data_IF_594290758464
#
_entry.id   IF_594290758464
#
_cell.length_a   1.000
_cell.length_b   1.000
_cell.length_c   1.000
_cell.angle_alpha   90.00
_cell.angle_beta   90.00
_cell.angle_gamma   90.00
#
_symmetry.space_group_name_H-M   'P 1'
#
loop_
_entity.id
_entity.type
_entity.pdbx_description
1 polymer ?
#
# COMPACT_ATOMS: atom_id res chain seq x y z
N UNK A 1 -0.78 3.88 -27.31
CA UNK A 1 -1.81 4.92 -25.75
C UNK A 1 -0.95 4.95 -24.35
N UNK A 2 -0.34 6.51 -24.41
CA UNK A 2 0.48 6.69 -23.59
C UNK A 2 -0.43 6.82 -21.95
N UNK A 3 0.75 7.23 -20.97
CA UNK A 3 0.42 7.31 -19.90
C UNK A 3 0.31 9.22 -19.63
N UNK A 4 -0.80 9.42 -19.11
CA UNK A 4 -1.12 10.92 -19.28
C UNK A 4 -0.59 11.50 -17.41
N UNK A 5 -0.86 10.57 -16.44
CA UNK A 5 -1.03 10.75 -15.21
C UNK A 5 -0.91 9.53 -14.39
N UNK A 6 -0.38 9.68 -13.59
CA UNK A 6 -0.44 8.78 -12.25
C UNK A 6 -0.74 9.08 -10.93
N UNK A 7 -1.62 9.17 -10.26
CA UNK A 7 -1.74 9.63 -8.95
C UNK A 7 -2.10 8.51 -7.63
N UNK A 8 -1.38 8.73 -7.15
CA UNK A 8 -1.20 7.93 -5.75
C UNK A 8 -1.93 8.63 -4.39
N UNK A 9 -3.33 8.12 -3.95
CA UNK A 9 -3.69 8.56 -2.67
C UNK A 9 -3.99 7.23 -1.50
N UNK A 10 -4.46 7.74 -0.60
CA UNK A 10 -5.30 7.15 0.30
C UNK A 10 -6.58 7.09 0.64
N UNK A 11 -6.88 6.01 0.90
CA UNK A 11 -8.12 5.34 0.65
C UNK A 11 -8.92 4.45 1.95
N UNK A 12 -9.97 4.78 2.44
CA UNK A 12 -10.56 4.08 3.81
C UNK A 12 -11.08 2.75 3.44
N UNK A 13 -10.37 2.03 3.36
CA UNK A 13 -11.55 0.63 3.10
C UNK A 13 -11.80 -0.59 4.45
N UNK A 14 -11.09 0.55 5.90
CA UNK A 14 -12.45 -0.27 6.82
C UNK A 14 -13.71 -0.36 6.74
N UNK A 15 -14.49 -1.56 6.72
CA UNK A 15 -15.77 -1.54 6.53
C UNK A 15 -16.60 -0.71 8.22
N UNK A 16 -17.52 0.49 8.11
CA UNK A 16 -18.40 0.95 9.12
C UNK A 16 -19.88 0.09 9.39
N UNK A 17 -19.36 -1.31 9.75
CA UNK A 17 -21.06 -2.02 10.36
C UNK A 17 -21.69 -0.50 11.11
N UNK A 18 -22.91 -1.09 10.75
CA UNK A 18 -24.28 -0.16 11.66
C UNK A 18 -24.81 -1.21 12.73
N UNK A 19 -24.37 -2.47 12.46
CA UNK A 19 -25.24 -3.20 13.77
C UNK A 19 -24.27 -3.91 14.26
N UNK A 20 -24.22 -4.74 15.67
CA UNK A 20 -23.36 -5.05 16.16
C UNK A 20 -23.02 -6.37 15.73
N UNK A 21 -21.92 -6.87 16.31
CA UNK A 21 -21.51 -8.50 15.49
C UNK A 21 -21.82 -9.39 16.07
N UNK A 22 -22.76 -10.71 15.54
CA UNK A 22 -23.04 -11.78 16.15
C UNK A 22 -22.19 -12.08 16.60
N UNK A 23 -20.98 -12.32 16.92
CA UNK A 23 -19.93 -13.06 17.45
C UNK A 23 -18.81 -12.28 17.84
N UNK A 24 -18.37 -11.72 19.28
CA UNK A 24 -17.11 -11.10 19.27
C UNK A 24 -15.91 -11.34 18.37
N UNK A 25 -15.49 -11.01 17.76
CA UNK A 25 -13.79 -10.79 16.89
C UNK A 25 -13.18 -11.72 17.56
N UNK A 26 -12.32 -12.82 17.18
CA UNK A 26 -11.52 -13.57 17.76
C UNK A 26 -9.85 -12.46 18.02
N UNK A 27 -9.95 -11.50 17.24
CA UNK A 27 -8.83 -10.81 18.05
C UNK A 27 -8.63 -10.14 18.97
N UNK A 28 -9.83 -10.02 19.10
CA UNK A 28 -10.40 -9.42 21.06
C UNK A 28 -9.98 -10.02 21.77
N UNK A 29 -10.15 -10.97 21.86
CA UNK A 29 -9.82 -12.73 22.90
C UNK A 29 -8.76 -13.38 23.04
N UNK A 30 -7.54 -13.66 22.09
CA UNK A 30 -6.58 -14.47 21.74
C UNK A 30 -5.10 -12.80 21.57
N UNK A 31 -4.32 -13.39 22.50
CA UNK A 31 -3.11 -13.40 22.23
C UNK A 31 -2.11 -14.18 21.57
N UNK A 32 -2.12 -13.14 20.39
CA UNK A 32 -1.02 -13.70 19.22
C UNK A 32 0.08 -13.59 19.98
N UNK A 33 1.28 -14.36 19.70
CA UNK A 33 3.00 -14.77 19.93
C UNK A 33 3.18 -13.83 18.77
N UNK A 34 3.69 -12.67 19.02
CA UNK A 34 4.54 -11.96 17.77
C UNK A 34 5.95 -11.66 18.35
N UNK A 35 6.95 -11.55 16.84
CA UNK A 35 8.11 -11.34 17.58
C UNK A 35 8.73 -10.09 18.29
N UNK A 36 7.65 -9.09 18.10
CA UNK A 36 7.38 -8.15 19.12
C UNK A 36 7.33 -8.12 21.02
N UNK A 37 6.35 -9.62 21.08
CA UNK A 37 5.84 -9.81 22.34
C UNK A 37 6.37 -10.22 23.15
N UNK A 38 8.01 -10.25 23.22
CA UNK A 38 9.05 -10.20 24.30
C UNK A 38 9.13 -8.90 24.97
N UNK A 39 8.44 -8.02 24.36
CA UNK A 39 8.70 -7.13 25.54
C UNK A 39 7.22 -6.57 25.78
N UNK A 40 6.75 -6.76 27.37
CA UNK A 40 5.72 -6.58 27.76
C UNK A 40 4.91 -5.65 27.87
N UNK A 41 5.13 -4.20 27.29
CA UNK A 41 4.52 -3.04 26.97
C UNK A 41 4.05 -3.34 25.57
N UNK A 42 4.14 -3.99 24.73
CA UNK A 42 3.38 -4.36 23.35
C UNK A 42 2.68 -6.19 23.61
N UNK A 43 2.43 -6.64 24.74
CA UNK A 43 2.00 -7.80 24.84
C UNK A 43 0.48 -8.06 25.18
N UNK A 44 0.11 -7.43 24.45
CA UNK A 44 -1.65 -6.95 24.77
C UNK A 44 -2.37 -7.58 24.23
N UNK A 45 -3.94 -8.36 24.41
CA UNK A 45 -4.38 -8.92 23.75
C UNK A 45 -5.22 -7.89 22.58
N UNK A 46 -5.90 -8.17 21.51
CA UNK A 46 -6.42 -6.98 20.61
C UNK A 46 -5.21 -5.90 20.45
N UNK A 47 -4.00 -5.83 20.80
CA UNK A 47 -3.04 -4.49 20.45
C UNK A 47 -2.53 -5.28 18.95
N UNK A 48 -2.56 -4.86 17.55
CA UNK A 48 -1.69 -5.13 16.66
C UNK A 48 -0.13 -4.20 16.50
N UNK A 49 0.77 -4.18 17.70
CA UNK A 49 1.26 -3.39 17.22
C UNK A 49 2.25 -3.27 16.18
N UNK A 50 2.16 -4.37 15.42
CA UNK A 50 3.02 -4.88 14.20
C UNK A 50 2.76 -4.13 13.05
N UNK A 51 1.23 -3.95 13.17
CA UNK A 51 0.82 -2.77 12.11
C UNK A 51 0.07 -1.66 12.48
N UNK A 52 0.66 -0.82 11.10
CA UNK A 52 -0.04 0.58 11.66
C UNK A 52 -1.74 0.97 11.33
N UNK A 53 -1.97 1.69 11.73
CA UNK A 53 -3.30 2.25 11.38
C UNK A 53 -3.65 3.13 10.25
N UNK A 54 -2.23 2.74 9.15
CA UNK A 54 -2.38 3.93 8.24
C UNK A 54 -3.48 3.16 7.57
N UNK A 55 -4.49 4.35 6.12
CA UNK A 55 -4.99 3.89 5.17
C UNK A 55 -4.68 3.44 3.92
N UNK A 56 -5.40 2.44 3.56
CA UNK A 56 -4.82 1.95 2.46
C UNK A 56 -4.47 2.72 1.03
N UNK A 57 -2.96 2.77 0.14
CA UNK A 57 -2.75 3.47 -0.76
C UNK A 57 -3.68 2.60 -2.26
N UNK A 58 -4.07 4.02 -2.72
CA UNK A 58 -4.79 3.40 -3.77
C UNK A 58 -3.86 4.20 -4.91
N UNK A 59 -3.63 3.37 -6.30
CA UNK A 59 -3.20 4.26 -7.45
C UNK A 59 -4.09 3.87 -8.82
N UNK A 60 -3.71 5.09 -9.38
CA UNK A 60 -4.97 5.58 -10.49
C UNK A 60 -3.92 5.69 -11.57
N UNK A 61 -3.82 5.12 -12.55
CA UNK A 61 -3.20 5.49 -13.76
C UNK A 61 -4.01 6.05 -14.86
N UNK A 62 -4.19 7.20 -15.49
CA UNK A 62 -5.05 7.79 -16.62
C UNK A 62 -4.37 7.58 -17.80
N UNK A 63 -4.78 6.83 -19.10
CA UNK A 63 -3.97 7.20 -20.32
C UNK A 63 -4.58 8.17 -21.17
N UNK A 64 -3.55 8.52 -22.04
CA UNK A 64 -4.07 9.77 -23.19
C UNK A 64 -5.90 9.75 -23.39
N UNK A 65 -6.20 8.91 -24.04
CA UNK A 65 -7.64 8.88 -24.93
C UNK A 65 -8.61 8.44 -22.99
N UNK A 66 -7.99 9.11 -22.01
CA UNK A 66 -8.87 8.64 -20.96
C UNK A 66 -9.84 7.40 -20.40
N UNK A 67 -9.16 6.63 -20.85
CA UNK A 67 -8.92 5.46 -20.29
C UNK A 67 -8.57 5.41 -19.20
N UNK A 68 -8.65 4.39 -17.68
CA UNK A 68 -8.12 4.07 -16.19
C UNK A 68 -7.80 3.19 -15.83
N UNK A 69 -6.48 2.81 -15.36
CA UNK A 69 -6.32 1.70 -14.02
C UNK A 69 -6.78 1.77 -13.17
N UNK A 70 -6.79 1.20 -11.94
CA UNK A 70 -6.46 1.67 -10.45
C UNK A 70 -6.09 0.03 -9.70
N UNK A 71 -5.16 0.52 -9.20
CA UNK A 71 -4.72 -0.61 -7.89
C UNK A 71 -4.79 -0.06 -6.64
N UNK A 72 -4.61 -1.34 -5.39
CA UNK A 72 -4.62 -1.12 -4.43
C UNK A 72 -3.20 -1.66 -3.79
N UNK A 73 -3.40 -1.25 -2.26
CA UNK A 73 -1.54 -1.92 -1.93
C UNK A 73 -1.79 -1.35 -0.65
N UNK A 74 -0.35 -2.60 -0.05
CA UNK A 74 -0.56 -1.78 1.81
C UNK A 74 0.64 -0.63 1.91
N UNK A 75 0.61 -0.36 3.35
CA UNK A 75 1.78 0.33 3.66
C UNK A 75 1.33 1.81 2.93
N UNK A 76 -0.10 2.36 3.30
CA UNK A 76 -0.55 4.13 2.83
C UNK A 76 0.30 5.03 2.79
N UNK A 77 1.06 5.67 3.53
CA UNK A 77 1.66 7.21 3.43
C UNK A 77 2.92 6.82 2.48
N UNK A 78 3.93 5.87 3.24
CA UNK A 78 5.48 5.83 2.68
C UNK A 78 4.89 5.33 0.52
N UNK A 79 4.06 4.70 0.72
CA UNK A 79 3.80 4.10 -0.52
C UNK A 79 3.28 4.94 -0.93
N UNK A 80 1.79 5.93 -0.72
CA UNK A 80 2.07 6.70 -1.32
C UNK A 80 2.74 7.94 -2.34
N UNK A 81 3.54 8.14 -1.48
CA UNK A 81 5.10 9.73 -1.60
C UNK A 81 5.55 8.39 -2.66
N UNK A 82 5.89 7.31 -2.42
CA UNK A 82 7.01 7.23 -3.20
C UNK A 82 6.66 6.40 -4.59
N UNK A 83 4.64 6.49 -5.05
CA UNK A 83 4.14 6.53 -6.30
C UNK A 83 4.68 7.88 -6.62
N UNK A 84 4.25 8.77 -6.13
CA UNK A 84 4.06 10.13 -6.69
C UNK A 84 5.33 10.91 -6.77
N UNK A 85 6.08 10.69 -5.64
CA UNK A 85 7.49 11.73 -6.17
C UNK A 85 8.85 10.73 -6.58
N UNK A 86 8.81 9.62 -7.01
CA UNK A 86 9.57 8.28 -7.20
C UNK A 86 9.30 8.28 -8.81
N UNK A 87 8.13 7.41 -8.76
CA UNK A 87 8.02 6.29 -9.55
C UNK A 87 7.40 7.33 -10.95
N UNK A 88 6.08 7.96 -10.30
CA UNK A 88 5.35 8.37 -11.46
C UNK A 88 5.94 9.82 -12.52
N UNK A 89 6.66 10.26 -12.05
CA UNK A 89 7.54 11.36 -13.07
C UNK A 89 8.48 10.49 -14.00
N UNK A 90 8.67 9.22 -13.78
CA UNK A 90 9.92 8.32 -15.15
C UNK A 90 8.57 7.60 -15.90
N UNK A 91 7.69 7.72 -14.90
CA UNK A 91 6.65 6.61 -15.82
C UNK A 91 5.71 7.38 -16.82
N UNK A 92 4.98 8.67 -16.77
CA UNK A 92 4.52 9.80 -17.46
C UNK A 92 4.71 9.95 -19.24
N UNK A 93 4.17 9.79 -19.17
CA UNK A 93 4.20 9.20 -21.05
C UNK A 93 5.15 8.52 -21.75
N UNK A 94 5.47 7.63 -21.03
CA UNK A 94 5.75 5.98 -21.54
C UNK A 94 4.06 5.15 -22.50
N UNK A 95 4.39 4.09 -22.67
CA UNK A 95 3.45 3.42 -23.47
C UNK A 95 3.01 3.13 -22.53
N UNK A 96 1.47 2.69 -21.73
CA UNK A 96 0.87 2.06 -21.07
C UNK A 96 1.24 0.62 -21.14
N UNK A 97 1.22 -0.22 -22.25
CA UNK A 97 1.11 -1.70 -22.39
C UNK A 97 2.60 -2.20 -21.79
N UNK A 98 3.55 -0.87 -22.00
CA UNK A 98 4.86 -1.18 -22.09
C UNK A 98 5.48 -2.08 -20.67
N UNK A 99 4.11 -2.96 -19.98
CA UNK A 99 4.36 -3.32 -18.41
C UNK A 99 5.87 -3.91 -18.02
N UNK A 100 6.23 -4.57 -18.36
CA UNK A 100 7.47 -5.38 -18.52
C UNK A 100 8.90 -4.27 -18.44
N UNK A 101 8.83 -3.43 -19.36
CA UNK A 101 9.58 -2.19 -19.13
C UNK A 101 8.97 -1.20 -17.90
N UNK A 102 8.34 -1.23 -17.55
CA UNK A 102 7.58 -0.53 -16.47
C UNK A 102 8.12 -1.18 -15.09
N UNK A 103 7.89 -2.60 -15.03
CA UNK A 103 8.20 -3.51 -13.45
C UNK A 103 10.02 -2.92 -13.62
N UNK A 104 10.75 -3.19 -14.88
CA UNK A 104 12.17 -3.33 -14.33
C UNK A 104 12.64 -1.67 -14.37
N UNK A 105 11.91 -0.79 -14.95
CA UNK A 105 12.39 0.70 -14.82
C UNK A 105 12.37 1.17 -13.41
N UNK A 106 10.84 0.74 -12.74
CA UNK A 106 10.77 0.69 -11.12
C UNK A 106 12.07 -0.22 -10.08
N UNK A 107 12.19 -1.54 -10.59
CA UNK A 107 12.97 -2.02 -10.09
C UNK A 107 14.39 -0.92 -10.18
N UNK A 108 14.54 -1.30 -11.05
CA UNK A 108 16.25 -0.14 -10.93
C UNK A 108 15.85 1.38 -10.18
N UNK A 109 15.06 1.64 -10.75
CA UNK A 109 15.46 3.14 -10.18
C UNK A 109 15.25 3.36 -8.49
N UNK A 110 14.33 2.39 -7.85
CA UNK A 110 14.89 1.80 -6.37
C UNK A 110 15.43 1.13 -5.74
N UNK A 111 17.07 0.58 -6.62
CA UNK A 111 17.83 -0.34 -6.16
C UNK A 111 18.72 -0.03 -5.10
N UNK A 112 18.53 1.98 -4.42
CA UNK A 112 19.49 2.00 -3.57
C UNK A 112 18.58 2.01 -2.18
N UNK A 113 17.22 2.04 -2.23
CA UNK A 113 16.65 1.83 -1.32
C UNK A 113 15.42 0.56 -1.01
N UNK A 114 15.84 -0.32 -2.20
CA UNK A 114 14.55 -1.30 -2.43
C UNK A 114 14.96 -2.28 -2.62
N UNK A 115 14.55 -3.61 -3.47
CA UNK A 115 14.79 -5.32 -3.36
C UNK A 115 14.47 -5.75 -2.19
N UNK A 116 13.91 -5.19 -1.32
CA UNK A 116 13.18 -6.38 -0.16
C UNK A 116 11.84 -5.27 0.55
N UNK A 117 11.29 -5.77 1.79
CA UNK A 117 10.20 -4.69 2.34
C UNK A 117 10.76 -2.97 2.19
N UNK A 118 9.74 -2.51 2.50
CA UNK A 118 9.91 -1.00 3.06
C UNK A 118 10.43 -0.54 3.72
N UNK A 119 10.59 -1.68 5.24
CA UNK A 119 11.83 -1.46 6.46
C UNK A 119 12.59 -2.81 6.49
N UNK A 120 13.27 -3.18 5.45
CA UNK A 120 13.90 -4.12 5.32
C UNK A 120 15.59 -3.45 5.42
#
# INVERSE_FOLDING_TARGET
>A
MKIKEIRAFEIELKPKPTTPPRVSGWTESYRLNRPVARYPQFDKPGAHVSYSDWKRPACLVIAEDGTWGFGISLYGPPVVSLINDHFAPNLVGENCMAIEKHWDMMVRLSSAFGATGLTS
#
